data_IF_166436243365
#
_entry.id   IF_166436243365
#
_cell.length_a   1.000
_cell.length_b   1.000
_cell.length_c   1.000
_cell.angle_alpha   90.00
_cell.angle_beta   90.00
_cell.angle_gamma   90.00
#
_symmetry.space_group_name_H-M   'P 1'
#
loop_
_entity.id
_entity.type
_entity.pdbx_description
1 polymer ?
#
# COMPACT_ATOMS: atom_id res chain seq x y z
N UNK A 1 7.47 -17.68 16.28
CA UNK A 1 7.09 -16.12 15.19
C UNK A 1 8.44 -15.90 15.91
N UNK A 2 9.34 -15.15 16.00
CA UNK A 2 10.52 -14.61 16.35
C UNK A 2 10.93 -13.64 15.00
N UNK A 3 10.79 -14.75 14.13
CA UNK A 3 11.59 -14.37 12.76
C UNK A 3 10.62 -12.94 12.04
N UNK A 4 9.70 -13.57 12.08
CA UNK A 4 8.28 -12.93 11.40
C UNK A 4 7.70 -11.35 12.37
N UNK A 5 7.80 -11.75 13.43
CA UNK A 5 7.77 -10.46 14.35
C UNK A 5 9.52 -9.20 14.15
N UNK A 6 10.60 -9.77 14.18
CA UNK A 6 11.76 -9.53 13.46
C UNK A 6 11.83 -8.58 12.21
N UNK A 7 11.00 -9.34 11.42
CA UNK A 7 11.08 -8.82 10.36
C UNK A 7 10.30 -7.88 9.95
N UNK A 8 9.10 -7.92 11.08
CA UNK A 8 7.61 -6.39 10.78
C UNK A 8 7.23 -6.56 9.77
N UNK A 9 6.54 -7.77 8.82
CA UNK A 9 6.38 -7.88 7.51
C UNK A 9 4.79 -7.52 7.17
N UNK A 10 4.12 -6.82 7.98
CA UNK A 10 2.74 -6.85 8.66
C UNK A 10 2.45 -5.64 7.66
N UNK A 11 0.96 -5.40 7.35
CA UNK A 11 0.52 -4.42 6.49
C UNK A 11 0.70 -2.91 7.48
N UNK A 12 0.45 -2.99 8.50
CA UNK A 12 0.71 -2.31 9.56
C UNK A 12 2.18 -1.32 9.69
N UNK A 13 3.01 -2.26 9.78
CA UNK A 13 4.32 -2.34 9.90
C UNK A 13 5.06 -1.38 8.62
N UNK A 14 4.64 -1.81 7.58
CA UNK A 14 4.88 -1.45 6.13
C UNK A 14 4.43 0.00 5.86
N UNK A 15 2.98 0.49 6.26
CA UNK A 15 2.70 1.62 6.14
C UNK A 15 3.16 2.78 7.07
N UNK A 16 3.69 2.04 8.13
CA UNK A 16 4.67 3.31 9.33
C UNK A 16 5.61 3.39 8.68
N UNK A 17 6.75 2.45 7.84
CA UNK A 17 7.63 2.51 6.90
C UNK A 17 7.41 3.53 6.08
N UNK A 18 6.04 3.41 5.14
CA UNK A 18 5.73 4.50 4.01
C UNK A 18 6.04 3.77 2.95
N UNK A 19 6.53 2.66 2.98
CA UNK A 19 6.48 1.39 2.29
C UNK A 19 5.07 1.14 1.20
N UNK A 20 4.33 0.92 1.94
CA UNK A 20 2.78 1.03 1.22
C UNK A 20 1.76 1.59 1.47
N UNK A 21 1.08 2.44 0.46
CA UNK A 21 -0.05 3.70 0.70
C UNK A 21 -0.93 3.02 1.16
N UNK A 22 -1.38 2.45 1.12
CA UNK A 22 -2.94 2.20 1.40
C UNK A 22 -2.97 0.78 2.15
N UNK A 23 -3.70 0.49 2.92
CA UNK A 23 -4.06 -0.88 3.71
C UNK A 23 -5.97 -0.96 3.72
N UNK A 24 -6.00 -1.79 2.32
CA UNK A 24 -7.48 -2.11 2.72
C UNK A 24 -7.77 -3.17 3.33
N UNK A 25 -8.97 -3.08 4.00
CA UNK A 25 -9.44 -3.98 5.03
C UNK A 25 -10.04 -5.44 4.53
N UNK A 26 -9.97 -5.82 5.53
CA UNK A 26 -10.47 -7.84 4.91
C UNK A 26 -11.57 -7.93 5.83
N UNK A 27 -12.97 -8.36 5.01
CA UNK A 27 -13.66 -9.24 5.43
C UNK A 27 -14.03 -9.46 6.55
N UNK A 28 -14.69 -9.52 7.60
CA UNK A 28 -14.88 -10.13 8.93
C UNK A 28 -14.42 -11.87 8.96
N UNK A 29 -13.40 -12.29 9.35
CA UNK A 29 -12.94 -13.75 9.43
C UNK A 29 -12.19 -13.80 7.97
N UNK A 30 -11.58 -13.02 7.15
CA UNK A 30 -10.79 -12.59 6.50
C UNK A 30 -10.99 -12.92 4.65
N UNK A 31 -10.70 -12.99 4.22
CA UNK A 31 -10.75 -12.87 2.40
C UNK A 31 -11.71 -14.36 2.11
N UNK A 32 -10.76 -15.01 2.43
CA UNK A 32 -11.87 -16.32 1.75
C UNK A 32 -13.43 -16.28 2.55
N UNK A 33 -13.52 -15.94 3.66
CA UNK A 33 -15.09 -16.24 3.86
C UNK A 33 -15.70 -15.17 3.43
N UNK A 34 -15.52 -13.70 2.68
CA UNK A 34 -16.30 -13.57 2.12
C UNK A 34 -15.90 -12.59 0.52
N UNK A 35 -15.14 -13.41 -0.39
CA UNK A 35 -14.44 -12.90 -1.56
C UNK A 35 -15.20 -11.89 -2.13
N UNK A 36 -16.56 -11.77 -2.09
CA UNK A 36 -17.25 -10.94 -2.75
C UNK A 36 -17.28 -9.40 -1.87
N UNK A 37 -17.30 -9.18 -0.68
CA UNK A 37 -17.17 -8.18 -0.09
C UNK A 37 -15.57 -7.65 -0.46
N UNK A 38 -14.21 -8.77 -0.21
CA UNK A 38 -13.19 -8.65 -0.87
C UNK A 38 -13.03 -7.40 -2.05
N UNK A 39 -13.29 -8.27 -2.70
CA UNK A 39 -13.65 -7.47 -4.29
C UNK A 39 -13.99 -6.43 -4.20
N UNK A 40 -14.99 -5.86 -3.95
CA UNK A 40 -15.74 -4.59 -3.52
C UNK A 40 -14.67 -3.89 -2.87
N UNK A 41 -14.39 -4.18 -1.85
CA UNK A 41 -13.10 -3.14 -1.25
C UNK A 41 -12.35 -2.84 -2.26
N UNK A 42 -11.74 -3.69 -2.95
CA UNK A 42 -10.44 -3.97 -3.74
C UNK A 42 -10.53 -2.68 -4.71
N UNK A 43 -11.78 -3.14 -5.24
CA UNK A 43 -12.29 -2.22 -6.98
C UNK A 43 -12.23 -0.86 -6.12
N UNK A 44 -13.25 -0.41 -4.91
CA UNK A 44 -13.19 1.16 -5.02
C UNK A 44 -11.79 1.62 -4.46
N UNK A 45 -10.73 0.85 -3.52
CA UNK A 45 -9.11 1.49 -3.30
C UNK A 45 -8.56 1.77 -4.77
N UNK A 46 -8.72 0.60 -5.61
CA UNK A 46 -8.02 0.86 -7.21
C UNK A 46 -8.98 2.14 -7.92
N UNK A 47 -10.11 2.16 -8.12
CA UNK A 47 -10.64 3.34 -8.41
C UNK A 47 -10.64 4.66 -7.86
N UNK A 48 -10.45 4.55 -6.55
CA UNK A 48 -9.41 6.08 -5.85
C UNK A 48 -8.08 6.27 -5.87
N UNK A 49 -7.54 5.36 -6.32
CA UNK A 49 -6.03 5.40 -6.70
C UNK A 49 -5.82 5.73 -7.83
N UNK A 50 -6.30 4.97 -8.97
CA UNK A 50 -6.67 5.74 -10.09
C UNK A 50 -6.89 7.24 -10.33
N UNK A 51 -7.80 7.36 -9.98
CA UNK A 51 -8.69 8.50 -10.12
C UNK A 51 -7.27 9.92 -9.67
N UNK A 52 -6.23 9.61 -8.42
CA UNK A 52 -5.21 10.06 -7.82
C UNK A 52 -4.47 10.57 -9.04
N UNK A 53 -4.01 9.42 -9.22
CA UNK A 53 -2.70 9.38 -10.42
C UNK A 53 -2.95 9.89 -11.68
N UNK A 54 -4.52 9.60 -12.24
CA UNK A 54 -4.94 10.10 -13.51
C UNK A 54 -4.95 11.68 -13.53
N UNK A 55 -4.87 12.36 -12.07
CA UNK A 55 -5.03 13.72 -12.32
C UNK A 55 -3.32 14.08 -12.65
N UNK A 56 -2.64 13.46 -12.55
CA UNK A 56 -1.23 14.06 -12.90
C UNK A 56 -0.69 13.96 -14.06
N UNK A 57 0.09 14.76 -14.53
CA UNK A 57 0.50 14.74 -15.83
C UNK A 57 1.75 13.66 -15.75
N UNK A 58 2.33 12.96 -16.82
CA UNK A 58 3.45 12.08 -17.30
C UNK A 58 4.43 12.44 -16.29
N UNK A 59 4.85 13.70 -16.26
CA UNK A 59 6.05 14.02 -16.01
C UNK A 59 5.75 14.12 -13.95
N UNK A 60 5.17 14.78 -14.24
CA UNK A 60 4.98 14.67 -12.45
C UNK A 60 4.53 13.14 -11.89
N UNK A 61 3.70 12.15 -12.71
CA UNK A 61 3.98 10.69 -12.30
C UNK A 61 5.53 10.03 -12.14
N UNK A 62 5.94 10.73 -13.24
CA UNK A 62 7.80 9.85 -13.40
C UNK A 62 8.35 10.31 -11.95
N UNK A 63 8.44 11.72 -12.04
CA UNK A 63 9.32 12.44 -10.59
C UNK A 63 8.13 12.04 -9.36
N UNK A 64 7.31 11.51 -9.37
CA UNK A 64 6.93 11.17 -8.16
C UNK A 64 7.26 9.68 -8.02
N UNK A 65 7.49 8.97 -9.23
CA UNK A 65 7.66 7.66 -8.87
C UNK A 65 9.03 7.55 -8.40
N UNK A 66 9.87 8.61 -8.88
CA UNK A 66 11.41 8.67 -8.68
C UNK A 66 11.62 8.76 -6.98
N UNK A 67 10.69 10.23 -6.38
CA UNK A 67 10.84 10.78 -5.39
C UNK A 67 10.79 9.75 -4.52
N UNK A 68 9.53 8.62 -4.61
CA UNK A 68 9.07 7.65 -3.64
C UNK A 68 9.73 6.85 -3.55
N UNK A 69 10.42 6.21 -4.98
CA UNK A 69 11.62 4.71 -4.67
C UNK A 69 12.93 5.64 -4.08
N UNK A 70 13.24 6.68 -3.96
CA UNK A 70 13.99 6.97 -3.27
C UNK A 70 14.11 7.39 -1.94
N UNK A 71 13.21 7.77 -1.31
CA UNK A 71 12.43 7.89 -0.27
C UNK A 71 13.08 6.44 0.77
N UNK A 72 12.69 5.53 -0.05
CA UNK A 72 13.12 4.07 0.71
C UNK A 72 14.22 4.05 1.38
N UNK A 73 14.03 3.12 2.61
CA UNK A 73 15.54 3.19 3.78
C UNK A 73 15.83 4.82 4.28
N UNK A 74 16.37 4.42 5.69
CA UNK A 74 16.61 5.46 6.44
C UNK A 74 18.13 4.75 6.47
N UNK A 75 18.57 5.51 6.41
CA UNK A 75 20.06 6.06 6.35
C UNK A 75 20.66 6.67 7.42
N UNK A 76 21.52 6.51 8.77
CA UNK A 76 22.67 7.32 9.34
C UNK A 76 23.74 8.01 8.93
N UNK A 77 23.62 9.19 9.10
CA UNK A 77 25.29 9.63 8.88
C UNK A 77 26.51 9.11 10.17
#
# INVERSE_FOLDING_TARGET
NLAAESLKLTSKHLKKENLVDVIIAEPLGGIHRDPDEARRLLKDALKQQLTIVGKMTTDQLVQARAEKLLSFGKFKE
#
